data_IF_868368080728
#
_entry.id   IF_868368080728
#
_cell.length_a   1.000
_cell.length_b   1.000
_cell.length_c   1.000
_cell.angle_alpha   90.00
_cell.angle_beta   90.00
_cell.angle_gamma   90.00
#
_symmetry.space_group_name_H-M   'P 1'
#
loop_
_entity.id
_entity.type
_entity.pdbx_description
1 polymer ?
#
# COMPACT_ATOMS: atom_id res chain seq x y z
N UNK A 1 5.86 -19.44 -9.50
CA UNK A 1 5.33 -19.20 -8.15
C UNK A 1 5.34 -17.68 -8.37
N UNK A 2 4.38 -16.58 -8.52
CA UNK A 2 4.71 -15.23 -8.49
C UNK A 2 4.30 -14.44 -7.27
N UNK A 3 5.89 -14.11 -6.63
CA UNK A 3 5.69 -13.30 -5.36
C UNK A 3 6.05 -11.58 -5.82
N UNK A 4 4.88 -10.91 -5.05
CA UNK A 4 5.53 -9.63 -5.16
C UNK A 4 6.59 -9.49 -4.66
N UNK A 5 7.26 -8.49 -4.98
CA UNK A 5 8.54 -7.74 -4.52
C UNK A 5 8.76 -7.31 -3.04
N UNK A 6 7.51 -7.55 -2.44
CA UNK A 6 7.53 -7.26 -0.62
C UNK A 6 7.06 -8.31 0.36
N UNK A 7 6.87 -9.48 -1.17
CA UNK A 7 6.57 -11.20 -0.92
C UNK A 7 5.07 -10.59 -0.01
N UNK A 8 4.20 -10.63 -0.46
CA UNK A 8 2.81 -10.39 -0.13
C UNK A 8 1.58 -10.84 -1.59
N UNK A 9 0.91 -11.82 -0.59
CA UNK A 9 0.11 -11.98 -1.72
C UNK A 9 -1.38 -12.11 -1.11
N UNK A 10 -2.17 -12.73 -1.92
CA UNK A 10 -4.03 -12.75 -1.69
C UNK A 10 -3.68 -13.97 -0.75
N UNK A 11 -4.50 -13.79 0.29
CA UNK A 11 -4.80 -14.42 1.43
C UNK A 11 -3.99 -14.18 2.58
N UNK A 12 -2.93 -13.47 2.88
CA UNK A 12 -2.20 -13.09 3.90
C UNK A 12 -2.74 -12.14 4.72
N UNK A 13 -2.57 -12.05 5.77
CA UNK A 13 -3.57 -11.46 7.29
C UNK A 13 -2.94 -10.08 7.95
N UNK A 14 -3.12 -9.16 7.51
CA UNK A 14 -3.24 -8.09 7.71
C UNK A 14 -2.24 -7.23 8.37
N UNK A 15 -2.29 -8.01 9.90
CA UNK A 15 -0.96 -7.90 10.57
C UNK A 15 0.51 -8.64 10.25
N UNK A 16 0.24 -9.33 9.00
CA UNK A 16 1.99 -9.82 8.62
C UNK A 16 1.89 -8.97 7.59
N UNK A 17 1.03 -8.11 7.02
CA UNK A 17 1.67 -7.51 5.63
C UNK A 17 1.57 -6.02 6.08
N UNK A 18 1.24 -5.13 7.38
CA UNK A 18 1.39 -4.25 8.02
C UNK A 18 2.94 -3.97 8.58
N UNK A 19 3.13 -5.81 9.50
CA UNK A 19 4.37 -5.78 9.88
C UNK A 19 5.68 -5.85 8.80
N UNK A 20 5.44 -6.34 7.51
CA UNK A 20 6.73 -6.02 6.06
C UNK A 20 6.73 -5.18 5.76
N UNK A 21 5.10 -3.89 5.32
CA UNK A 21 5.28 -2.87 4.99
C UNK A 21 5.53 -1.68 5.83
N UNK A 22 5.38 -1.67 7.41
CA UNK A 22 5.26 -1.06 8.58
C UNK A 22 3.73 -0.38 8.38
N UNK A 23 3.97 1.33 9.16
CA UNK A 23 2.92 2.13 9.51
C UNK A 23 2.23 2.33 8.08
N UNK A 24 0.89 2.27 7.88
CA UNK A 24 0.31 2.84 6.50
C UNK A 24 0.47 4.30 6.94
N UNK A 25 -0.17 4.85 5.42
CA UNK A 25 -0.34 6.51 5.38
C UNK A 25 -2.29 6.67 5.85
N UNK A 26 -2.77 5.53 5.35
CA UNK A 26 -4.51 5.51 5.50
C UNK A 26 -4.52 4.04 5.61
N UNK A 27 -5.59 4.28 6.96
CA UNK A 27 -6.58 2.88 7.46
C UNK A 27 -7.49 3.27 7.23
N UNK A 28 -8.55 2.53 6.43
CA UNK A 28 -10.04 2.60 6.96
C UNK A 28 -10.57 1.37 7.11
N UNK A 29 -11.04 1.53 8.42
CA UNK A 29 -11.87 -0.19 8.71
C UNK A 29 -13.31 0.08 8.90
N UNK A 30 -14.27 -0.43 7.68
CA UNK A 30 -15.31 -0.60 7.52
C UNK A 30 -15.77 -1.81 7.54
N UNK A 31 -16.82 -2.47 8.74
CA UNK A 31 -17.87 -3.57 9.15
C UNK A 31 -16.34 -4.61 8.99
N UNK A 32 -16.54 -5.39 8.06
CA UNK A 32 -15.84 -6.11 7.71
C UNK A 32 -14.67 -6.37 7.19
N UNK A 33 -14.77 -5.20 6.52
CA UNK A 33 -12.56 -4.85 5.17
C UNK A 33 -12.40 -4.09 5.91
N UNK A 34 -11.45 -3.75 5.72
CA UNK A 34 -10.37 -3.13 5.88
C UNK A 34 -9.43 -2.92 4.76
N UNK A 35 -9.45 -1.42 4.92
CA UNK A 35 -8.47 -0.92 3.67
C UNK A 35 -7.73 0.16 3.70
N UNK A 36 -5.91 -0.18 3.54
CA UNK A 36 -4.83 0.10 3.78
C UNK A 36 -4.16 0.74 2.53
N UNK A 37 -3.83 2.18 2.64
CA UNK A 37 -3.29 2.89 1.62
C UNK A 37 -2.13 3.07 2.14
N UNK A 38 -0.84 2.90 1.19
CA UNK A 38 0.86 3.20 1.37
C UNK A 38 1.04 4.30 0.18
N UNK A 39 1.43 5.70 0.59
CA UNK A 39 1.68 6.16 -0.47
C UNK A 39 3.56 6.56 -0.29
N UNK A 40 3.94 6.78 -1.07
CA UNK A 40 5.31 6.37 -1.17
C UNK A 40 5.73 7.66 -1.54
N UNK A 41 5.76 8.95 -1.14
CA UNK A 41 6.42 9.99 -0.90
C UNK A 41 7.66 10.00 -1.19
N UNK A 42 8.13 9.92 -2.41
CA UNK A 42 10.33 9.92 -2.30
C UNK A 42 10.04 11.55 -1.99
N UNK A 43 9.81 11.44 -0.57
CA UNK A 43 10.55 12.73 0.15
C UNK A 43 11.95 13.13 0.89
N UNK A 44 12.93 12.75 0.19
CA UNK A 44 14.10 12.54 0.76
C UNK A 44 15.26 14.07 -0.40
N UNK A 45 14.63 13.96 -1.12
CA UNK A 45 15.34 15.36 -1.55
C UNK A 45 14.63 16.45 -1.89
N UNK A 46 14.20 17.85 -1.62
CA UNK A 46 14.39 19.14 -2.06
C UNK A 46 14.64 19.41 -3.62
N UNK A 47 15.44 18.46 -4.14
CA UNK A 47 15.68 18.24 -5.68
C UNK A 47 15.05 17.87 -6.64
N UNK A 48 13.73 16.98 -6.21
CA UNK A 48 13.17 16.53 -6.82
C UNK A 48 11.95 17.08 -7.24
N UNK A 49 11.37 17.85 -6.46
CA UNK A 49 10.23 18.57 -6.36
C UNK A 49 9.68 19.80 -7.88
N UNK A 50 11.04 19.60 -8.45
CA UNK A 50 10.66 20.41 -9.89
C UNK A 50 9.98 19.10 -11.31
N UNK A 51 10.16 18.24 -10.47
CA UNK A 51 10.20 17.17 -12.13
C UNK A 51 8.70 16.71 -11.75
N UNK A 52 7.51 16.67 -11.38
CA UNK A 52 6.12 16.07 -11.20
C UNK A 52 6.24 14.97 -11.63
N UNK A 53 6.82 14.31 -10.61
CA UNK A 53 7.51 12.20 -10.23
C UNK A 53 5.75 11.95 -9.91
N UNK A 54 5.32 11.16 -10.78
CA UNK A 54 4.04 9.99 -9.92
C UNK A 54 4.49 9.92 -8.50
N UNK A 55 3.45 10.48 -7.74
CA UNK A 55 3.09 9.34 -6.46
C UNK A 55 2.95 8.18 -6.98
N UNK A 56 3.39 6.69 -6.41
CA UNK A 56 3.33 5.59 -5.74
C UNK A 56 2.53 5.34 -5.11
N UNK A 57 1.66 5.18 -4.86
CA UNK A 57 0.15 4.12 -3.88
C UNK A 57 0.26 2.98 -4.24
N UNK A 58 0.13 2.04 -2.89
CA UNK A 58 0.05 0.52 -2.83
C UNK A 58 -1.42 1.00 -1.90
N UNK A 59 -2.92 0.26 -2.73
CA UNK A 59 -3.97 0.70 -1.90
C UNK A 59 -4.09 -1.41 -1.73
N UNK A 60 -4.27 -1.57 0.02
CA UNK A 60 -4.62 -3.33 0.02
C UNK A 60 -6.28 -3.05 0.35
N UNK A 61 -6.63 -4.21 0.00
CA UNK A 61 -7.97 -4.14 0.43
C UNK A 61 -8.61 -5.97 0.88
N UNK A 62 -8.37 -5.45 2.45
CA UNK A 62 -9.01 -6.61 3.55
C UNK A 62 -10.25 -7.07 3.71
N UNK A 63 -10.59 -8.16 3.58
CA UNK A 63 -11.82 -8.61 4.46
C UNK A 63 -11.84 -10.04 4.96
N UNK A 64 -12.48 -9.75 6.18
CA UNK A 64 -12.69 -10.74 7.29
C UNK A 64 -10.85 -10.68 8.03
N UNK A 65 -10.15 -9.78 8.06
CA UNK A 65 -8.59 -9.67 8.09
C UNK A 65 -7.72 -9.92 7.47
N UNK A 66 -8.38 -10.95 5.90
CA UNK A 66 -7.64 -11.26 4.94
C UNK A 66 -6.99 -10.64 3.87
N UNK A 67 -6.35 -10.36 3.13
CA UNK A 67 -5.91 -9.85 2.03
C UNK A 67 -7.12 -10.58 0.87
N UNK A 68 -8.18 -9.52 0.33
CA UNK A 68 -8.46 -9.81 -0.72
C UNK A 68 -8.29 -9.17 -1.87
N UNK A 69 -7.80 -8.03 -2.31
CA UNK A 69 -7.70 -7.52 -3.32
C UNK A 69 -6.09 -6.98 -2.44
N UNK A 70 -5.49 -6.08 -3.72
CA UNK A 70 -4.42 -5.23 -4.01
C UNK A 70 -4.43 -4.58 -5.23
N UNK A 71 -4.04 -3.15 -5.13
CA UNK A 71 -4.12 -2.01 -6.25
C UNK A 71 -2.67 -1.52 -5.85
N UNK A 72 -2.08 -1.42 -7.08
CA UNK A 72 -0.28 -0.58 -7.10
C UNK A 72 -0.85 0.48 -8.32
N UNK A 73 0.06 1.69 -7.84
CA UNK A 73 -0.28 2.29 -9.08
C UNK A 73 0.36 3.86 -9.00
N UNK A 74 0.26 4.45 -10.03
CA UNK A 74 1.17 5.97 -9.71
C UNK A 74 0.04 6.79 -10.63
N UNK A 75 -0.17 7.80 -9.40
CA UNK A 75 -0.73 9.31 -9.61
C UNK A 75 0.12 10.07 -9.75
N UNK A 76 -0.07 11.11 -11.17
CA UNK A 76 0.35 11.93 -11.42
C UNK A 76 -0.27 13.16 -10.77
N UNK A 77 0.66 14.14 -10.08
CA UNK A 77 0.39 15.31 -9.70
C UNK A 77 -0.93 16.44 -10.57
#
# INVERSE_FOLDING_TARGET
MSTTNSGIKLGDKQDQILKKLGKPNDLQEENATSIVTYITEQNESNLLQEFDMPLYYEKFIFSNGVLKEYEFGFEYP
#
